data_IF_867485888429
#
_entry.id   IF_867485888429
#
_cell.length_a   1.000
_cell.length_b   1.000
_cell.length_c   1.000
_cell.angle_alpha   90.00
_cell.angle_beta   90.00
_cell.angle_gamma   90.00
#
_symmetry.space_group_name_H-M   'P 1'
#
loop_
_entity.id
_entity.type
_entity.pdbx_description
1 polymer ?
#
# COMPACT_ATOMS: atom_id res chain seq x y z
N UNK A 1 -2.69 -64.41 25.35
CA UNK A 1 -2.76 -63.99 23.93
C UNK A 1 -3.28 -62.44 23.49
N UNK A 2 -2.00 -61.43 23.80
CA UNK A 2 -2.77 -60.67 23.87
C UNK A 2 -2.84 -59.96 22.49
N UNK A 3 -3.82 -59.48 22.75
CA UNK A 3 -4.46 -58.71 21.25
C UNK A 3 -3.92 -57.25 21.27
N UNK A 4 -3.15 -57.41 20.39
CA UNK A 4 -2.58 -55.84 19.39
C UNK A 4 -3.51 -54.53 19.56
N UNK A 5 -3.07 -53.74 20.75
CA UNK A 5 -3.71 -52.17 20.19
C UNK A 5 -3.12 -51.92 19.01
N UNK A 6 -3.88 -51.79 17.81
CA UNK A 6 -3.56 -51.00 17.06
C UNK A 6 -3.40 -49.65 16.91
N UNK A 7 -2.46 -48.91 16.72
CA UNK A 7 -1.95 -47.70 17.15
C UNK A 7 -2.57 -46.77 15.58
N UNK A 8 -3.86 -46.37 15.25
CA UNK A 8 -3.91 -45.24 14.38
C UNK A 8 -3.18 -44.21 14.37
N UNK A 9 -2.52 -43.95 12.69
CA UNK A 9 -1.94 -42.72 12.77
C UNK A 9 -2.68 -41.42 12.69
N UNK A 10 -2.32 -41.28 13.67
CA UNK A 10 -2.27 -39.35 13.98
C UNK A 10 -2.52 -38.14 12.61
N UNK A 11 -3.17 -38.25 11.43
CA UNK A 11 -3.17 -37.96 10.70
C UNK A 11 -3.59 -35.97 11.31
N UNK A 12 -2.92 -35.62 12.19
CA UNK A 12 -2.47 -34.67 12.26
C UNK A 12 -1.76 -33.86 11.52
N UNK A 13 -1.57 -33.77 9.89
CA UNK A 13 -1.18 -33.25 9.11
C UNK A 13 -2.13 -32.04 9.08
N UNK A 14 -1.81 -31.55 9.69
CA UNK A 14 -2.15 -29.42 9.90
C UNK A 14 -1.28 -29.22 9.09
N UNK A 15 -1.09 -28.87 7.87
CA UNK A 15 -0.10 -27.94 7.10
C UNK A 15 -0.71 -27.02 6.76
N UNK A 16 -0.06 -26.01 7.56
CA UNK A 16 -0.68 -24.47 8.28
C UNK A 16 -0.25 -24.04 6.58
N UNK A 17 -0.99 -23.92 5.66
CA UNK A 17 -1.30 -23.44 4.60
C UNK A 17 -0.12 -21.78 4.59
N UNK A 18 0.72 -22.20 3.71
CA UNK A 18 1.77 -20.74 4.22
C UNK A 18 0.97 -19.41 3.69
N UNK A 19 1.52 -18.18 4.12
CA UNK A 19 0.72 -17.17 3.52
C UNK A 19 1.47 -16.74 2.28
N UNK A 20 0.84 -17.19 1.29
CA UNK A 20 1.80 -16.56 0.07
C UNK A 20 1.83 -14.72 0.24
N UNK A 21 3.25 -14.66 0.07
CA UNK A 21 3.86 -13.32 -0.10
C UNK A 21 4.47 -13.16 -1.23
N UNK A 22 4.06 -12.45 -2.38
CA UNK A 22 4.62 -11.92 -3.24
C UNK A 22 5.49 -10.81 -3.30
N UNK A 23 6.95 -10.77 -3.47
CA UNK A 23 7.59 -9.27 -3.11
C UNK A 23 7.32 -8.94 -4.49
N UNK A 24 6.56 -7.84 -3.93
CA UNK A 24 6.76 -6.04 -4.93
C UNK A 24 8.01 -5.41 -4.74
N UNK A 25 9.27 -5.11 -5.60
CA UNK A 25 10.12 -4.42 -5.01
C UNK A 25 10.01 -2.70 -4.75
N UNK A 26 9.22 -2.32 -6.00
CA UNK A 26 8.65 -0.85 -5.98
C UNK A 26 7.42 -0.64 -5.38
N UNK A 27 7.59 -0.82 -4.22
CA UNK A 27 6.40 -0.80 -3.01
C UNK A 27 6.84 -0.28 -2.02
N UNK A 28 5.89 0.29 -1.46
CA UNK A 28 5.91 0.33 0.46
C UNK A 28 4.14 0.34 0.98
N UNK A 29 4.75 -0.32 2.40
CA UNK A 29 3.38 0.53 3.34
C UNK A 29 3.45 1.52 3.88
N UNK A 30 2.89 2.83 4.10
CA UNK A 30 3.11 4.23 4.60
C UNK A 30 1.90 4.79 5.21
N UNK A 31 1.94 5.92 5.84
CA UNK A 31 0.95 6.83 6.48
C UNK A 31 0.30 7.10 5.49
N UNK A 32 -1.20 7.32 5.46
CA UNK A 32 -1.62 8.52 4.77
C UNK A 32 -1.96 9.84 5.42
N UNK A 33 -1.38 11.07 4.87
CA UNK A 33 -1.74 12.50 4.98
C UNK A 33 -2.21 13.44 4.10
N UNK A 34 -3.08 14.01 5.38
CA UNK A 34 -3.66 15.26 4.11
C UNK A 34 -2.70 16.25 3.31
N UNK A 35 -3.36 16.44 2.59
CA UNK A 35 -2.41 17.85 1.41
C UNK A 35 -2.55 18.79 2.53
N UNK A 36 -1.48 19.52 3.35
CA UNK A 36 -1.69 20.61 4.12
C UNK A 36 -1.48 22.09 3.33
N UNK A 37 -1.06 22.26 2.07
CA UNK A 37 -1.12 23.33 1.11
C UNK A 37 -2.31 23.62 0.14
N UNK A 38 -2.96 22.36 -0.08
CA UNK A 38 -4.48 22.31 -1.01
C UNK A 38 -3.36 22.57 -2.66
N UNK A 39 -2.45 22.09 -2.71
CA UNK A 39 -2.36 22.55 -4.04
C UNK A 39 -2.77 21.11 -5.14
N UNK A 40 -3.07 20.24 -4.54
CA UNK A 40 -3.05 18.97 -4.69
C UNK A 40 -5.22 18.46 -5.58
N UNK A 41 -5.06 18.67 -7.02
CA UNK A 41 -6.32 18.21 -7.08
C UNK A 41 -7.09 16.51 -7.26
N UNK A 42 -7.92 16.01 -7.38
CA UNK A 42 -8.57 14.92 -7.33
C UNK A 42 -7.91 14.17 -8.00
N UNK A 43 -7.89 13.07 -7.23
CA UNK A 43 -7.05 11.86 -8.31
C UNK A 43 -5.21 12.12 -8.50
N UNK A 44 -5.01 13.00 -8.18
CA UNK A 44 -3.17 12.77 -7.55
C UNK A 44 -2.92 12.90 -6.08
N UNK A 45 -1.83 12.63 -6.08
CA UNK A 45 -0.78 12.62 -4.55
C UNK A 45 0.17 13.06 -4.47
N UNK A 46 1.16 13.29 -3.54
CA UNK A 46 2.54 13.71 -3.67
C UNK A 46 3.53 11.91 -2.66
N UNK A 47 4.15 11.41 -2.73
CA UNK A 47 4.83 10.62 -2.50
C UNK A 47 6.49 10.67 -2.34
N UNK A 48 6.90 10.62 -1.35
CA UNK A 48 8.46 10.40 -1.68
C UNK A 48 9.18 9.06 -0.79
N UNK A 49 9.29 8.60 -1.73
CA UNK A 49 9.86 7.00 -1.13
C UNK A 49 11.42 6.97 -0.96
N UNK A 50 11.79 6.77 0.53
CA UNK A 50 13.15 7.00 0.77
C UNK A 50 13.94 5.92 0.32
N UNK A 51 14.74 5.67 -1.20
CA UNK A 51 15.54 4.53 -2.01
C UNK A 51 17.11 4.87 -2.39
N UNK A 52 17.58 3.88 -2.04
CA UNK A 52 19.32 3.93 -1.83
C UNK A 52 19.80 2.96 -3.16
N UNK A 53 18.73 2.64 -3.50
CA UNK A 53 18.85 1.88 -4.90
C UNK A 53 19.03 2.92 -6.15
N UNK A 54 20.10 3.06 -6.80
CA UNK A 54 20.16 3.61 -8.38
C UNK A 54 19.27 3.53 -9.30
N UNK A 55 18.88 2.02 -9.34
CA UNK A 55 18.00 0.99 -10.55
C UNK A 55 16.40 1.61 -9.80
N UNK A 56 16.39 1.41 -8.17
CA UNK A 56 14.79 2.00 -7.94
C UNK A 56 14.90 3.31 -7.92
N UNK A 57 15.45 4.17 -8.04
CA UNK A 57 15.58 5.72 -8.11
C UNK A 57 15.11 6.08 -9.14
N UNK A 58 16.22 5.32 -10.34
CA UNK A 58 15.40 5.47 -12.17
C UNK A 58 13.93 5.13 -12.16
N UNK A 59 13.80 4.03 -11.61
CA UNK A 59 12.54 3.76 -12.07
C UNK A 59 11.54 4.40 -11.00
N UNK A 60 11.77 4.99 -9.74
CA UNK A 60 10.76 6.26 -9.47
C UNK A 60 10.72 6.86 -10.08
N UNK A 61 11.88 7.50 -10.43
CA UNK A 61 11.96 8.82 -11.32
C UNK A 61 11.14 9.10 -12.63
N UNK A 62 11.18 7.78 -13.58
CA UNK A 62 10.13 7.92 -14.48
C UNK A 62 8.70 8.03 -14.13
N UNK A 63 8.39 6.95 -12.83
CA UNK A 63 6.51 7.07 -12.82
C UNK A 63 6.29 8.66 -12.20
N UNK A 64 4.84 7.98 -13.43
CA UNK A 64 4.03 9.31 -13.22
C UNK A 64 2.29 8.77 -12.41
N UNK A 65 1.91 7.53 -12.08
CA UNK A 65 1.58 7.38 -11.49
C UNK A 65 1.55 5.91 -9.93
N UNK A 66 0.80 5.94 -9.62
CA UNK A 66 0.73 5.21 -8.53
C UNK A 66 -0.14 4.10 -7.80
N UNK A 67 0.07 2.68 -7.64
CA UNK A 67 -1.12 2.16 -7.06
C UNK A 67 -1.35 2.02 -5.71
N UNK A 68 -2.13 2.09 -5.08
CA UNK A 68 -2.46 2.76 -3.85
C UNK A 68 -4.09 1.83 -3.34
N UNK A 69 -3.74 1.16 -2.29
CA UNK A 69 -4.38 0.03 -1.76
C UNK A 69 -4.25 0.15 -0.28
N UNK A 70 -5.78 0.13 0.52
CA UNK A 70 -5.54 0.13 2.47
C UNK A 70 -5.79 -1.57 1.75
N UNK A 71 -5.01 -2.16 3.10
CA UNK A 71 -5.48 -3.53 3.82
C UNK A 71 -6.76 -3.69 4.49
N UNK A 72 -7.64 -4.39 4.83
CA UNK A 72 -8.24 -5.08 3.51
C UNK A 72 -8.75 -4.39 2.86
N UNK A 73 -8.66 -5.19 1.24
CA UNK A 73 -9.38 -5.05 0.41
C UNK A 73 -10.28 -5.76 -0.37
N UNK A 74 -11.61 -5.66 0.00
CA UNK A 74 -12.76 -6.06 -0.71
C UNK A 74 -12.68 -6.02 -1.71
N UNK A 75 -13.42 -5.12 -2.37
CA UNK A 75 -14.22 -4.34 -3.47
C UNK A 75 -12.92 -3.73 -4.60
N UNK A 76 -12.80 -3.93 -6.09
CA UNK A 76 -11.87 -3.53 -6.88
C UNK A 76 -12.05 -1.90 -6.93
N UNK A 77 -13.03 -1.21 -6.69
CA UNK A 77 -12.64 0.21 -6.38
C UNK A 77 -11.96 0.51 -4.92
N UNK A 78 -12.00 -0.16 -3.89
CA UNK A 78 -11.13 -0.03 -2.88
C UNK A 78 -9.45 0.41 -3.51
N UNK A 79 -9.12 -0.39 -4.46
CA UNK A 79 -7.37 0.11 -5.55
C UNK A 79 -7.76 1.48 -6.14
N UNK A 80 -6.91 2.21 -5.91
CA UNK A 80 -6.97 3.83 -6.45
C UNK A 80 -5.47 3.46 -7.39
N UNK A 81 -5.65 4.24 -7.89
CA UNK A 81 -4.79 4.75 -9.59
C UNK A 81 -4.49 6.55 -9.19
N UNK A 82 -3.56 7.23 -8.93
CA UNK A 82 -3.28 8.04 -8.66
C UNK A 82 -1.90 8.22 -9.28
N UNK A 83 -2.34 10.16 -10.19
CA UNK A 83 -1.53 10.50 -10.62
C UNK A 83 -0.11 11.17 -9.81
N UNK A 84 0.53 11.05 -9.76
CA UNK A 84 2.17 11.32 -8.81
C UNK A 84 2.71 12.57 -9.46
N UNK A 85 2.76 13.48 -8.21
CA UNK A 85 3.13 14.94 -8.34
C UNK A 85 4.09 15.17 -7.72
N UNK A 86 5.42 15.52 -8.35
CA UNK A 86 6.75 15.48 -7.85
C UNK A 86 7.24 16.81 -8.02
N UNK A 87 6.84 17.81 -8.73
CA UNK A 87 7.54 19.19 -8.45
C UNK A 87 7.03 20.30 -7.96
N UNK A 88 6.56 20.05 -6.47
CA UNK A 88 6.40 20.49 -5.53
C UNK A 88 7.23 21.04 -4.36
N UNK A 89 8.23 21.86 -4.19
CA UNK A 89 8.98 22.27 -3.74
C UNK A 89 8.60 22.12 -1.48
N UNK A 90 7.59 22.60 -1.62
CA UNK A 90 6.77 22.43 -0.42
C UNK A 90 6.52 21.39 0.56
N UNK A 91 6.52 20.22 -0.41
CA UNK A 91 6.14 18.74 0.04
C UNK A 91 7.65 18.47 -0.12
N UNK A 92 8.80 18.77 -0.39
CA UNK A 92 9.74 17.83 0.03
C UNK A 92 10.11 17.44 1.33
N UNK A 93 10.07 17.76 2.70
CA UNK A 93 10.00 17.89 4.02
C UNK A 93 9.14 15.83 4.05
N UNK A 94 7.71 16.07 3.38
CA UNK A 94 7.07 14.95 3.19
C UNK A 94 7.70 13.44 2.97
N UNK A 95 8.53 12.55 3.56
CA UNK A 95 8.85 12.07 3.29
C UNK A 95 8.04 10.37 3.42
N UNK A 96 8.49 9.41 3.27
CA UNK A 96 7.57 8.14 3.41
C UNK A 96 6.18 8.20 4.41
N UNK A 97 5.72 9.10 3.73
CA UNK A 97 4.19 9.07 3.73
C UNK A 97 3.60 8.95 2.23
N UNK A 98 2.26 9.18 1.69
CA UNK A 98 1.33 9.43 0.72
C UNK A 98 0.73 10.46 1.29
N UNK A 99 0.49 11.33 0.29
CA UNK A 99 0.11 13.32 0.10
C UNK A 99 -1.10 12.73 -0.33
N UNK A 100 -2.69 12.73 0.19
CA UNK A 100 -3.75 12.56 -0.60
C UNK A 100 -4.12 14.20 -0.23
N UNK A 101 -5.14 14.37 -1.79
CA UNK A 101 -5.83 15.97 -1.88
C UNK A 101 -6.58 15.83 -0.83
N UNK A 102 -6.99 17.23 -0.39
CA UNK A 102 -8.30 17.79 0.48
C UNK A 102 -9.50 18.19 -0.09
N UNK A 103 -8.66 17.81 -1.87
CA UNK A 103 -9.88 18.86 -2.73
C UNK A 103 -10.78 17.07 -3.40
N UNK A 104 -12.17 17.72 -4.03
CA UNK A 104 -12.70 16.46 -4.32
C UNK A 104 -13.82 16.35 -3.75
N UNK A 105 -14.78 15.33 -4.46
CA UNK A 105 -16.28 15.04 -3.70
C UNK A 105 -16.13 13.58 -2.49
N UNK A 106 -15.12 13.23 -2.53
CA UNK A 106 -14.66 11.82 -1.63
C UNK A 106 -13.49 11.87 -1.42
N UNK A 107 -12.98 11.36 0.11
CA UNK A 107 -11.20 11.41 0.52
C UNK A 107 -10.95 10.04 -0.27
N UNK A 108 -9.49 9.81 -0.97
CA UNK A 108 -8.75 8.72 -1.65
C UNK A 108 -9.06 8.29 -0.27
N UNK A 109 -8.57 8.49 0.49
CA UNK A 109 -8.62 7.37 2.05
C UNK A 109 -9.92 6.68 2.26
N UNK A 110 -11.06 6.94 2.08
CA UNK A 110 -11.95 6.66 2.09
C UNK A 110 -12.79 5.74 1.41
N UNK A 111 -12.31 6.15 0.12
CA UNK A 111 -12.49 5.06 -0.94
C UNK A 111 -11.88 3.72 -1.09
N UNK A 112 -10.60 4.16 -0.45
CA UNK A 112 -9.87 2.70 -0.31
C UNK A 112 -10.41 1.86 1.37
N UNK A 113 -11.35 1.08 1.24
CA UNK A 113 -11.85 0.42 2.05
C UNK A 113 -12.30 1.06 3.48
N UNK A 114 -12.80 2.45 2.99
CA UNK A 114 -13.22 2.75 4.09
C UNK A 114 -12.76 3.96 4.99
N UNK A 115 -11.15 3.66 4.66
CA UNK A 115 -10.15 4.18 5.56
C UNK A 115 -10.36 5.75 6.23
N UNK A 116 -9.48 6.53 6.62
CA UNK A 116 -8.89 7.60 6.67
C UNK A 116 -7.71 7.86 6.94
N UNK A 117 -7.58 9.07 8.53
CA UNK A 117 -5.68 9.24 8.14
C UNK A 117 -5.30 9.47 9.41
N UNK A 118 -6.24 9.05 10.50
CA UNK A 118 -6.21 8.93 12.01
C UNK A 118 -4.50 8.18 12.28
N UNK A 119 -4.35 7.39 11.52
CA UNK A 119 -3.04 6.05 11.40
C UNK A 119 -3.38 4.91 10.51
N UNK A 120 -4.15 5.38 10.02
CA UNK A 120 -4.03 4.29 8.26
C UNK A 120 -2.98 4.20 7.75
N UNK A 121 -2.40 2.90 7.63
CA UNK A 121 -1.26 2.56 6.58
C UNK A 121 -1.71 2.05 4.87
N UNK A 122 -1.28 2.56 3.92
CA UNK A 122 -1.57 1.96 2.91
C UNK A 122 -0.49 1.44 1.96
N UNK A 123 -0.83 0.45 1.05
CA UNK A 123 0.36 -0.24 0.53
C UNK A 123 0.04 0.72 -0.65
N UNK A 124 1.73 2.02 -1.24
CA UNK A 124 1.56 2.25 -2.35
C UNK A 124 2.77 1.68 -3.74
N UNK A 125 1.99 1.62 -4.44
CA UNK A 125 2.87 0.77 -5.38
C UNK A 125 3.67 1.56 -6.67
N UNK A 126 4.36 2.03 -7.27
CA UNK A 126 5.26 2.41 -8.65
C UNK A 126 5.48 1.76 -9.93
N UNK A 127 5.60 -0.16 -9.69
CA UNK A 127 5.77 -0.65 -10.63
C UNK A 127 5.48 -0.62 -11.35
#
# INVERSE_FOLDING_TARGET
MQKDKGTEPDDTNGATASKLRILVPNSRVVFGVCDPFGELEYGQCVFHPTLYDEVRIAEYQVATEVMVVRNPCYYPGDIRVLKLVKNLPQYAYLNDCIVFPTKGSRPHADESSGGDLDGDEFFVSWD
#
